data_IF_460785683425
#
_entry.id   IF_460785683425
#
_cell.length_a   1.000
_cell.length_b   1.000
_cell.length_c   1.000
_cell.angle_alpha   90.00
_cell.angle_beta   90.00
_cell.angle_gamma   90.00
#
_symmetry.space_group_name_H-M   'P 1'
#
loop_
_entity.id
_entity.type
_entity.pdbx_description
1 polymer ?
#
# COMPACT_ATOMS: atom_id res chain seq x y z
N UNK A 1 17.84 7.73 2.37
CA UNK A 1 17.53 8.73 2.33
C UNK A 1 17.43 9.34 4.35
N UNK A 2 18.65 9.02 4.63
CA UNK A 2 19.14 9.12 6.04
C UNK A 2 17.91 9.22 7.13
N UNK A 3 17.27 8.69 6.46
CA UNK A 3 15.51 8.88 7.88
C UNK A 3 15.63 7.67 8.95
N UNK A 4 16.23 6.79 8.54
CA UNK A 4 16.61 5.62 9.48
C UNK A 4 18.19 5.56 10.04
N UNK A 5 18.29 5.77 11.61
CA UNK A 5 19.37 5.00 11.82
C UNK A 5 19.24 3.97 12.59
N UNK A 6 20.56 2.74 11.81
CA UNK A 6 20.30 1.50 12.59
C UNK A 6 20.06 1.60 13.89
N UNK A 7 20.58 2.46 14.99
CA UNK A 7 20.40 2.59 16.02
C UNK A 7 19.24 3.07 16.81
N UNK A 8 18.41 3.88 16.30
CA UNK A 8 17.55 4.61 16.55
C UNK A 8 15.74 3.67 15.72
N UNK A 9 16.03 3.50 14.89
CA UNK A 9 15.06 2.97 14.15
C UNK A 9 14.98 1.25 13.47
N UNK A 10 13.77 1.02 13.54
CA UNK A 10 13.46 -0.20 13.48
C UNK A 10 11.84 -0.47 12.20
N UNK A 11 12.46 -1.69 11.96
CA UNK A 11 11.32 -2.19 11.14
C UNK A 11 10.76 -3.63 12.03
N UNK A 12 9.54 -3.41 12.61
CA UNK A 12 9.41 -4.76 13.56
C UNK A 12 8.35 -5.75 12.83
N UNK A 13 8.55 -7.17 12.46
CA UNK A 13 7.78 -7.96 12.09
C UNK A 13 7.47 -8.78 12.98
N UNK A 14 6.00 -8.68 13.18
CA UNK A 14 5.35 -9.49 13.90
C UNK A 14 4.47 -10.73 13.48
N UNK A 15 4.89 -12.09 13.40
CA UNK A 15 4.73 -13.12 13.16
C UNK A 15 3.70 -14.18 14.01
N UNK A 16 2.49 -14.45 13.51
CA UNK A 16 1.79 -15.51 14.29
C UNK A 16 1.48 -16.56 13.58
N UNK A 17 1.63 -17.82 13.88
CA UNK A 17 1.97 -19.23 13.48
C UNK A 17 0.48 -19.51 13.98
N UNK A 18 0.26 -21.00 13.86
CA UNK A 18 -0.38 -21.89 13.93
C UNK A 18 -0.05 -23.00 15.20
N UNK A 19 1.32 -23.15 14.96
CA UNK A 19 2.04 -24.26 15.80
C UNK A 19 2.53 -25.23 14.63
N UNK A 20 2.80 -25.94 15.71
CA UNK A 20 3.03 -27.83 15.20
C UNK A 20 1.65 -28.23 15.01
N UNK A 21 1.23 -29.05 14.24
CA UNK A 21 0.27 -29.72 14.36
C UNK A 21 0.99 -31.31 13.11
N UNK A 22 -0.41 -32.38 12.84
CA UNK A 22 -0.37 -33.34 12.35
C UNK A 22 0.20 -33.13 10.90
N UNK A 23 0.16 -33.99 9.72
CA UNK A 23 -0.01 -33.95 8.50
C UNK A 23 -1.69 -33.73 8.16
N UNK A 24 -1.97 -32.25 7.78
CA UNK A 24 -3.58 -32.39 7.25
C UNK A 24 -3.65 -30.71 7.50
N UNK A 25 -5.11 -30.44 7.05
CA UNK A 25 -5.54 -28.94 6.74
C UNK A 25 -6.26 -28.56 8.54
N UNK A 26 -6.59 -29.83 9.03
CA UNK A 26 -7.56 -29.27 10.05
C UNK A 26 -6.45 -28.26 11.21
N UNK A 27 -6.90 -27.09 11.56
CA UNK A 27 -6.37 -26.23 12.63
C UNK A 27 -6.74 -26.77 13.99
N UNK A 28 -7.71 -27.92 14.47
CA UNK A 28 -7.59 -28.60 15.92
C UNK A 28 -6.94 -29.72 15.97
N UNK A 29 -5.93 -29.97 14.78
CA UNK A 29 -4.99 -30.77 15.21
C UNK A 29 -3.42 -29.99 14.87
N UNK A 30 -3.36 -28.84 15.37
CA UNK A 30 -2.19 -28.18 15.84
C UNK A 30 -2.09 -27.39 17.38
N UNK A 31 -0.86 -27.41 17.43
CA UNK A 31 -0.73 -27.19 19.15
C UNK A 31 0.59 -26.28 19.27
N UNK A 32 0.68 -25.30 20.34
CA UNK A 32 1.46 -24.38 20.39
C UNK A 32 1.79 -23.20 19.58
N UNK A 33 0.71 -22.34 19.56
CA UNK A 33 0.79 -21.01 18.61
C UNK A 33 2.32 -20.72 18.84
N UNK A 34 2.97 -20.20 17.67
CA UNK A 34 4.37 -19.37 17.65
C UNK A 34 4.06 -17.91 17.51
N UNK A 35 4.59 -17.22 18.34
CA UNK A 35 4.85 -15.39 18.01
C UNK A 35 6.12 -15.08 18.25
N UNK A 36 6.47 -14.47 16.48
CA UNK A 36 7.77 -14.26 16.24
C UNK A 36 7.81 -12.57 16.34
N UNK A 37 9.21 -12.39 16.79
CA UNK A 37 9.30 -11.06 16.50
C UNK A 37 10.48 -10.62 16.05
N UNK A 38 10.49 -10.13 15.27
CA UNK A 38 11.69 -9.78 14.12
C UNK A 38 11.83 -8.43 14.23
N UNK A 39 12.67 -7.67 14.61
CA UNK A 39 13.69 -6.98 14.79
C UNK A 39 14.60 -6.36 13.92
N UNK A 40 14.85 -5.26 12.49
CA UNK A 40 15.69 -4.98 11.97
C UNK A 40 15.70 -3.77 11.16
N UNK A 41 16.47 -3.36 10.06
CA UNK A 41 16.06 -2.13 9.26
C UNK A 41 15.22 -2.58 8.20
N UNK A 42 14.63 -2.07 7.65
CA UNK A 42 13.81 -2.06 6.17
C UNK A 42 14.53 -1.14 5.18
N UNK A 43 14.59 -1.59 4.12
CA UNK A 43 14.80 -0.72 3.00
C UNK A 43 13.86 -0.04 2.29
N UNK A 44 13.80 1.37 2.99
CA UNK A 44 12.78 1.79 2.10
C UNK A 44 12.92 2.31 0.51
N UNK A 45 12.00 2.34 -0.41
CA UNK A 45 12.50 2.78 -1.89
C UNK A 45 13.57 3.60 -2.01
N UNK A 46 14.37 3.91 -2.95
CA UNK A 46 15.24 5.11 -3.22
C UNK A 46 14.59 6.33 -3.42
N UNK A 47 15.59 7.08 -2.89
CA UNK A 47 14.98 9.01 -2.65
C UNK A 47 14.42 9.13 -4.02
N UNK A 48 15.04 8.82 -5.35
CA UNK A 48 14.64 9.40 -5.96
C UNK A 48 13.55 9.19 -6.74
N UNK A 49 12.61 8.33 -6.03
CA UNK A 49 11.22 7.65 -6.30
C UNK A 49 10.39 8.81 -5.48
N UNK A 50 10.44 9.21 -4.33
CA UNK A 50 10.10 10.04 -3.73
C UNK A 50 10.06 11.34 -4.28
N UNK A 51 11.15 11.91 -4.55
CA UNK A 51 11.46 12.99 -5.40
C UNK A 51 10.70 12.92 -6.90
N UNK A 52 11.23 12.08 -7.91
CA UNK A 52 10.34 12.12 -9.08
C UNK A 52 9.23 11.06 -9.07
N UNK A 53 8.31 10.55 -8.45
CA UNK A 53 7.27 9.42 -8.24
C UNK A 53 8.14 8.29 -8.74
N UNK A 54 6.98 7.24 -8.63
CA UNK A 54 7.59 5.68 -8.55
C UNK A 54 6.70 5.70 -10.25
N UNK A 55 6.66 4.72 -11.19
CA UNK A 55 6.19 4.21 -11.96
C UNK A 55 5.24 2.90 -11.85
N UNK A 56 4.23 2.52 -12.04
CA UNK A 56 3.37 1.13 -11.62
C UNK A 56 2.90 0.84 -12.72
N UNK A 57 2.53 -0.29 -12.87
CA UNK A 57 1.64 -1.02 -13.94
C UNK A 57 0.23 -1.59 -12.93
N UNK A 58 -0.82 -1.74 -14.11
CA UNK A 58 -1.65 -2.27 -13.48
C UNK A 58 -1.77 -3.54 -13.93
N UNK A 59 -1.88 -4.50 -12.36
CA UNK A 59 -1.23 -6.18 -12.83
C UNK A 59 -2.77 -7.17 -13.48
N UNK A 60 -2.54 -7.99 -14.16
CA UNK A 60 -3.22 -9.14 -14.80
C UNK A 60 -4.42 -9.84 -13.53
N UNK A 61 -3.47 -10.06 -12.50
CA UNK A 61 -3.86 -10.86 -11.34
C UNK A 61 -4.49 -10.09 -10.65
N UNK A 62 -6.19 -10.95 -10.37
CA UNK A 62 -6.99 -9.96 -9.97
C UNK A 62 -6.60 -10.32 -8.36
N UNK A 63 -7.13 -9.28 -7.42
CA UNK A 63 -6.90 -9.36 -6.35
C UNK A 63 -7.93 -10.46 -5.44
N UNK A 64 -7.19 -11.27 -4.68
CA UNK A 64 -8.10 -12.42 -3.52
C UNK A 64 -9.38 -11.84 -3.75
N UNK A 65 -10.62 -12.88 -3.41
CA UNK A 65 -11.73 -12.58 -3.74
C UNK A 65 -11.94 -12.73 -1.71
N UNK A 66 -13.26 -11.67 -1.51
CA UNK A 66 -13.18 -12.05 0.34
C UNK A 66 -14.40 -12.64 0.59
N UNK A 67 -14.60 -13.75 -0.21
CA UNK A 67 -15.03 -14.81 0.38
C UNK A 67 -14.18 -16.37 -0.31
N UNK A 68 -13.20 -15.82 -0.42
CA UNK A 68 -12.05 -16.90 -0.70
C UNK A 68 -11.00 -16.68 0.04
N UNK A 69 -10.24 -16.03 0.26
CA UNK A 69 -9.13 -15.28 0.73
C UNK A 69 -9.11 -14.03 1.32
N UNK A 70 -9.82 -13.39 2.23
CA UNK A 70 -10.37 -12.48 2.47
C UNK A 70 -8.68 -11.15 2.83
N UNK A 71 -8.99 -10.53 1.99
CA UNK A 71 -7.11 -9.24 1.79
C UNK A 71 -7.37 -8.51 3.04
N UNK A 72 -8.55 -8.08 3.64
CA UNK A 72 -8.41 -7.42 5.34
C UNK A 72 -7.87 -8.21 6.05
N UNK A 73 -7.18 -9.99 6.20
CA UNK A 73 -6.57 -10.59 6.82
C UNK A 73 -5.31 -10.25 6.31
N UNK A 74 -4.41 -9.98 7.10
CA UNK A 74 -2.84 -9.85 6.50
C UNK A 74 -2.01 -11.23 7.14
N UNK A 75 -2.21 -12.33 6.44
CA UNK A 75 -1.82 -13.48 6.83
C UNK A 75 -0.07 -13.71 6.08
N UNK A 76 -0.21 -15.11 6.34
CA UNK A 76 1.47 -15.69 5.53
C UNK A 76 0.96 -16.00 4.18
N UNK A 77 -0.26 -15.98 3.56
CA UNK A 77 -0.85 -16.26 2.28
C UNK A 77 -0.94 -15.14 1.14
N UNK A 78 0.21 -14.88 0.75
CA UNK A 78 1.10 -13.56 0.24
C UNK A 78 0.99 -13.88 -1.26
N UNK A 79 0.84 -15.15 -2.20
CA UNK A 79 1.38 -15.64 -2.87
C UNK A 79 0.49 -14.77 -4.17
N UNK A 80 -0.88 -14.17 -4.15
CA UNK A 80 -1.53 -13.39 -4.78
C UNK A 80 -0.75 -12.05 -5.22
N UNK A 81 0.00 -11.36 -3.88
CA UNK A 81 0.67 -10.16 -3.69
C UNK A 81 1.92 -10.65 -4.70
N UNK A 82 2.49 -11.41 -4.32
CA UNK A 82 4.20 -12.26 -5.03
C UNK A 82 3.63 -12.29 -6.35
N UNK A 83 2.83 -12.50 -6.88
CA UNK A 83 2.30 -13.20 -8.43
C UNK A 83 2.32 -11.48 -9.08
N UNK A 84 1.66 -10.87 -8.89
CA UNK A 84 1.42 -9.38 -8.97
C UNK A 84 2.76 -8.79 -9.16
N UNK A 85 3.65 -8.96 -7.97
CA UNK A 85 4.92 -8.07 -8.28
C UNK A 85 5.55 -8.60 -8.58
N UNK A 86 6.00 -9.83 -9.63
CA UNK A 86 6.68 -10.65 -10.44
C UNK A 86 6.68 -9.79 -11.75
N UNK A 87 5.18 -9.36 -11.93
CA UNK A 87 4.42 -8.29 -13.24
C UNK A 87 5.18 -6.87 -13.11
N UNK A 88 5.32 -6.46 -11.66
CA UNK A 88 5.64 -5.38 -11.74
C UNK A 88 7.07 -5.02 -12.30
N UNK A 89 8.05 -6.16 -11.26
CA UNK A 89 9.33 -6.66 -11.92
C UNK A 89 10.09 -7.02 -13.17
N UNK A 90 9.21 -7.90 -14.30
CA UNK A 90 8.96 -8.04 -15.32
C UNK A 90 9.14 -7.03 -16.60
N UNK A 91 8.04 -5.92 -16.23
CA UNK A 91 7.80 -4.52 -16.35
C UNK A 91 8.83 -3.14 -16.09
N UNK A 92 9.94 -3.67 -15.39
CA UNK A 92 10.67 -3.02 -14.70
C UNK A 92 10.50 -2.02 -14.17
N UNK A 93 9.26 -1.83 -13.29
CA UNK A 93 9.06 -1.09 -12.44
C UNK A 93 8.80 -1.57 -10.91
N UNK A 94 8.20 -0.02 -9.98
CA UNK A 94 8.53 -0.33 -8.68
C UNK A 94 7.24 -1.37 -7.84
N UNK A 95 6.29 -0.94 -8.64
CA UNK A 95 4.78 -1.66 -8.07
C UNK A 95 4.05 -1.60 -8.68
N UNK A 96 2.69 -2.66 -8.26
CA UNK A 96 1.88 -3.20 -9.46
C UNK A 96 0.88 -3.10 -8.53
N UNK A 97 -1.01 -2.28 -9.51
CA UNK A 97 -2.08 -1.84 -8.93
C UNK A 97 -2.56 -3.06 -9.40
N UNK A 98 -3.70 -3.76 -8.37
CA UNK A 98 -4.47 -4.96 -8.55
C UNK A 98 -6.06 -4.20 -8.72
N UNK A 99 -6.45 -5.27 -9.40
CA UNK A 99 -8.57 -4.85 -9.29
C UNK A 99 -8.74 -5.90 -8.60
N UNK A 100 -10.02 -6.30 -8.32
CA UNK A 100 -10.97 -7.26 -7.69
C UNK A 100 -11.13 -7.74 -8.43
N UNK A 101 -12.28 -8.71 -8.48
CA UNK A 101 -13.25 -9.56 -9.05
C UNK A 101 -14.64 -8.75 -10.43
N UNK A 102 -14.36 -7.64 -9.60
CA UNK A 102 -15.87 -6.53 -10.03
C UNK A 102 -15.25 -5.49 -11.16
N UNK A 103 -13.24 -5.42 -11.19
CA UNK A 103 -13.07 -4.51 -12.15
C UNK A 103 -12.44 -3.68 -11.40
N UNK A 104 -13.45 -3.54 -10.19
CA UNK A 104 -12.74 -1.74 -9.28
C UNK A 104 -10.84 -1.57 -8.91
N UNK A 105 -10.53 -0.57 -8.42
CA UNK A 105 -9.06 -0.76 -8.23
C UNK A 105 -9.26 -1.24 -6.38
N UNK A 106 -9.09 -2.29 -6.61
CA UNK A 106 -8.30 -2.74 -4.91
C UNK A 106 -6.92 -1.96 -4.46
N UNK A 107 -5.92 -2.53 -4.47
CA UNK A 107 -4.80 -1.84 -3.70
C UNK A 107 -3.46 -2.26 -4.34
N UNK A 108 -2.12 -1.68 -4.40
CA UNK A 108 -1.26 -2.61 -4.79
C UNK A 108 -0.80 -3.62 -3.79
N UNK A 109 0.09 -4.59 -4.60
CA UNK A 109 0.82 -5.45 -3.92
C UNK A 109 1.40 -5.31 -2.27
N UNK A 110 1.89 -4.20 -2.22
CA UNK A 110 2.13 -4.00 -0.65
C UNK A 110 1.72 -2.67 0.19
N UNK A 111 0.76 -1.73 -0.71
CA UNK A 111 0.67 -0.76 -0.35
C UNK A 111 -1.46 -0.70 -0.47
N UNK A 112 -1.80 0.65 0.15
CA UNK A 112 -3.14 1.01 -0.23
C UNK A 112 -2.91 2.57 -1.30
N UNK A 113 -3.94 2.38 -2.29
CA UNK A 113 -4.22 3.50 -3.59
C UNK A 113 -4.72 4.77 -3.08
N UNK A 114 -4.56 5.79 -3.49
CA UNK A 114 -5.04 6.96 -3.26
C UNK A 114 -4.76 7.81 -4.43
N UNK A 115 -6.10 8.01 -5.36
CA UNK A 115 -5.83 8.81 -6.57
C UNK A 115 -6.37 11.01 -5.75
N UNK A 116 -5.94 11.59 -6.62
CA UNK A 116 -6.45 13.19 -6.20
C UNK A 116 -6.95 13.20 -7.42
N UNK A 117 -8.91 14.25 -7.87
CA UNK A 117 -8.68 14.53 -9.20
C UNK A 117 -9.73 16.23 -8.17
N UNK A 118 -9.98 16.75 -8.84
CA UNK A 118 -10.17 18.54 -8.62
C UNK A 118 -9.79 18.70 -7.48
N UNK A 119 -8.98 18.84 -6.54
CA UNK A 119 -8.53 18.45 -5.14
C UNK A 119 -8.77 17.93 -4.26
N UNK A 120 -9.67 16.85 -4.31
CA UNK A 120 -10.40 15.76 -3.59
C UNK A 120 -8.96 14.51 -3.69
N UNK A 121 -9.02 13.68 -2.78
CA UNK A 121 -8.60 12.62 -2.47
C UNK A 121 -9.48 11.67 -2.23
N UNK A 122 -9.04 11.21 -3.27
CA UNK A 122 -10.39 9.04 -3.29
C UNK A 122 -9.17 8.04 -3.14
N UNK A 123 -10.04 7.04 -2.53
CA UNK A 123 -9.38 6.14 -2.15
C UNK A 123 -10.46 4.73 -2.51
N UNK A 124 -10.15 3.99 -2.79
CA UNK A 124 -11.11 2.80 -2.53
C UNK A 124 -11.60 1.91 -0.98
N UNK A 125 -13.04 1.99 -0.63
CA UNK A 125 -13.48 1.23 0.33
C UNK A 125 -12.66 -0.18 0.95
N UNK A 126 -12.93 -0.51 1.94
CA UNK A 126 -12.79 -1.43 2.83
C UNK A 126 -13.13 -2.33 1.95
N UNK A 127 -14.63 -2.15 1.36
CA UNK A 127 -15.42 -3.27 0.64
C UNK A 127 -14.82 -3.75 -0.56
N UNK A 128 -14.20 -2.88 -0.83
CA UNK A 128 -13.46 -3.60 -2.28
C UNK A 128 -12.19 -4.49 -2.25
N UNK A 129 -12.28 -4.53 -0.76
CA UNK A 129 -11.22 -5.98 -1.07
C UNK A 129 -9.57 -5.99 -1.12
N UNK A 130 -9.61 -4.77 0.39
CA UNK A 130 -8.26 -4.18 0.40
C UNK A 130 -8.01 -4.62 1.50
N UNK A 131 -6.93 -4.70 2.10
CA UNK A 131 -6.32 -4.41 3.41
C UNK A 131 -6.38 -3.01 4.09
N UNK A 132 -7.43 -3.22 5.26
CA UNK A 132 -7.40 -1.49 6.15
C UNK A 132 -6.06 -0.97 6.51
N UNK A 133 -5.35 -0.28 5.57
CA UNK A 133 -4.11 -0.26 6.18
C UNK A 133 -4.09 1.09 7.20
N UNK A 134 -3.04 0.61 8.52
CA UNK A 134 -2.90 1.82 9.35
C UNK A 134 -2.46 3.33 8.82
N UNK A 135 -1.60 2.96 8.10
CA UNK A 135 -0.61 4.24 7.56
C UNK A 135 -1.81 4.87 6.33
N UNK A 136 -3.02 4.07 5.67
CA UNK A 136 -4.08 4.36 5.15
C UNK A 136 -4.78 5.60 6.05
N UNK A 137 -5.44 4.45 6.71
CA UNK A 137 -6.19 5.37 8.12
C UNK A 137 -5.37 6.64 8.75
N UNK A 138 -4.56 6.70 8.52
CA UNK A 138 -3.37 7.74 9.36
C UNK A 138 -3.75 9.10 7.94
N UNK A 139 -3.38 8.57 7.24
CA UNK A 139 -3.33 9.89 5.99
C UNK A 139 -4.76 10.16 5.81
N UNK A 140 -5.94 9.71 5.65
CA UNK A 140 -7.26 10.31 5.78
C UNK A 140 -7.74 10.99 6.66
N UNK A 141 -6.85 10.74 8.04
CA UNK A 141 -7.25 11.87 9.25
C UNK A 141 -6.32 13.18 8.95
N UNK A 142 -5.01 12.73 8.66
CA UNK A 142 -3.92 13.65 8.25
C UNK A 142 -4.47 14.68 7.15
N UNK A 143 -5.34 14.01 5.99
CA UNK A 143 -5.69 14.84 4.76
C UNK A 143 -6.88 15.24 5.47
N UNK A 144 -7.96 15.22 6.37
CA UNK A 144 -9.21 15.83 6.60
C UNK A 144 -8.56 16.55 7.76
N UNK A 145 -7.90 16.81 8.80
CA UNK A 145 -6.98 17.91 9.53
C UNK A 145 -6.55 18.64 8.96
N UNK A 146 -6.19 19.01 7.80
CA UNK A 146 -5.86 19.40 6.37
C UNK A 146 -6.39 20.16 5.87
N UNK A 147 -7.79 19.89 5.83
CA UNK A 147 -9.01 20.62 5.32
C UNK A 147 -9.16 20.00 3.55
N UNK A 148 -8.34 19.14 3.35
CA UNK A 148 -8.02 18.17 1.85
C UNK A 148 -9.74 17.54 2.52
N UNK A 149 -10.45 17.37 1.73
CA UNK A 149 -11.80 16.02 1.15
C UNK A 149 -11.09 14.91 1.28
N UNK A 150 -11.69 14.30 1.20
CA UNK A 150 -11.22 12.48 1.26
C UNK A 150 -12.60 11.27 1.54
N UNK A 151 -12.57 11.18 0.03
CA UNK A 151 -13.91 10.36 -0.15
C UNK A 151 -13.51 8.71 -0.56
N UNK A 152 -13.75 7.91 0.41
CA UNK A 152 -13.95 6.35 0.18
C UNK A 152 -15.23 6.07 -1.08
N UNK A 153 -14.26 5.48 -2.08
CA UNK A 153 -15.70 5.33 -3.19
C UNK A 153 -14.37 4.14 -4.27
N UNK A 154 -15.81 3.23 -4.93
CA UNK A 154 -15.03 2.67 -6.20
C UNK A 154 -14.34 3.12 -7.13
N UNK A 155 -13.31 2.92 -7.41
CA UNK A 155 -12.75 3.45 -8.62
C UNK A 155 -12.04 2.33 -9.82
N UNK A 156 -12.61 2.96 -10.90
CA UNK A 156 -12.10 2.10 -12.13
C UNK A 156 -10.65 2.51 -12.59
N UNK A 157 -10.03 1.04 -13.49
CA UNK A 157 -8.90 1.61 -13.82
C UNK A 157 -9.04 3.41 -14.89
N UNK A 158 -10.16 4.01 -15.37
CA UNK A 158 -9.82 5.00 -16.22
C UNK A 158 -10.07 6.19 -15.00
N UNK A 159 -10.25 6.39 -14.14
CA UNK A 159 -9.67 6.81 -12.69
C UNK A 159 -8.61 7.20 -12.63
N UNK A 160 -7.62 6.19 -12.63
CA UNK A 160 -6.52 6.12 -12.57
C UNK A 160 -6.06 6.88 -13.30
N UNK A 161 -6.28 6.76 -14.45
CA UNK A 161 -4.87 7.48 -16.11
C UNK A 161 -6.09 8.26 -15.98
N UNK A 162 -7.21 8.99 -15.22
CA UNK A 162 -7.57 10.49 -15.35
C UNK A 162 -7.40 11.34 -14.14
N UNK A 163 -6.38 11.01 -12.97
CA UNK A 163 -6.19 11.41 -12.09
C UNK A 163 -5.30 12.74 -11.94
N UNK A 164 -5.14 13.81 -11.73
CA UNK A 164 -4.26 14.61 -11.30
C UNK A 164 -2.94 14.66 -10.61
N UNK A 165 -3.26 13.68 -9.66
CA UNK A 165 -1.68 12.97 -8.43
C UNK A 165 -2.64 11.56 -8.41
N UNK A 166 -1.49 10.30 -7.92
CA UNK A 166 -1.66 9.83 -7.33
C UNK A 166 -0.52 9.19 -6.46
N UNK A 167 -1.06 8.37 -5.28
CA UNK A 167 -0.08 8.34 -4.12
C UNK A 167 0.09 6.91 -3.76
N UNK A 168 0.54 6.04 -3.21
CA UNK A 168 0.37 4.76 -2.26
C UNK A 168 0.80 5.07 -0.85
N UNK A 169 0.21 4.06 0.13
CA UNK A 169 0.38 4.30 1.54
C UNK A 169 0.68 2.72 1.81
N UNK A 170 1.60 2.83 2.32
CA UNK A 170 2.16 1.62 3.61
C UNK A 170 3.40 2.06 4.75
N UNK A 171 3.14 0.52 5.49
CA UNK A 171 4.27 1.23 6.82
C UNK A 171 6.09 0.86 6.23
N UNK A 172 6.15 0.47 4.71
CA UNK A 172 7.18 0.66 3.93
C UNK A 172 7.72 1.16 3.63
N UNK A 173 6.69 1.67 2.72
CA UNK A 173 7.09 2.97 1.83
C UNK A 173 6.22 3.99 2.28
N UNK A 174 6.21 4.16 3.24
CA UNK A 174 5.25 5.82 4.19
C UNK A 174 4.00 6.20 3.23
N UNK A 175 4.17 7.30 2.34
CA UNK A 175 3.60 8.07 1.58
C UNK A 175 4.37 8.20 0.27
N UNK A 176 4.15 7.38 -0.86
CA UNK A 176 5.12 7.24 -2.00
C UNK A 176 4.12 7.89 -3.36
N UNK A 177 4.53 9.15 -3.87
CA UNK A 177 4.09 9.20 -5.28
C UNK A 177 4.00 8.67 -6.32
N UNK A 178 2.86 8.53 -7.23
CA UNK A 178 3.36 7.44 -8.34
C UNK A 178 2.74 8.74 -9.67
N UNK A 179 3.93 8.42 -10.13
CA UNK A 179 3.61 9.59 -11.39
C UNK A 179 3.33 8.97 -12.78
N UNK A 180 3.60 7.60 -13.23
CA UNK A 180 3.06 6.95 -14.09
C UNK A 180 2.57 5.52 -14.03
N UNK A 181 1.70 5.62 -14.66
CA UNK A 181 1.09 4.06 -14.84
C UNK A 181 0.67 3.47 -16.22
N UNK A 182 1.23 2.23 -16.62
CA UNK A 182 1.03 2.27 -17.78
C UNK A 182 1.49 2.74 -18.83
N UNK A 183 2.75 2.84 -18.55
CA UNK A 183 3.53 3.86 -19.53
C UNK A 183 2.97 5.14 -19.76
N UNK A 184 1.79 5.85 -18.78
CA UNK A 184 1.05 7.22 -19.13
C UNK A 184 1.07 7.88 -18.20
N UNK A 185 1.45 9.28 -18.09
CA UNK A 185 1.71 9.89 -17.48
C UNK A 185 0.49 10.12 -16.12
N UNK A 186 0.50 10.10 -14.84
CA UNK A 186 -0.82 10.45 -13.87
C UNK A 186 -0.68 12.41 -13.82
N UNK A 187 -1.27 13.28 -13.89
CA UNK A 187 -1.11 14.20 -14.46
C UNK A 187 -0.18 14.94 -15.45
N UNK A 188 0.51 15.37 -15.04
CA UNK A 188 1.91 16.20 -15.53
C UNK A 188 2.94 15.32 -15.85
N UNK A 189 3.07 14.01 -15.27
CA UNK A 189 3.69 13.24 -15.00
C UNK A 189 4.90 13.73 -14.32
N UNK A 190 4.60 14.68 -12.72
CA UNK A 190 4.94 15.04 -11.99
C UNK A 190 4.86 14.74 -10.53
N UNK A 191 5.62 14.98 -9.73
CA UNK A 191 4.78 14.64 -7.90
C UNK A 191 4.12 16.23 -8.33
N UNK A 192 2.81 15.91 -7.41
CA UNK A 192 1.78 16.53 -7.48
C UNK A 192 2.10 17.33 -5.86
N UNK A 193 1.19 18.02 -5.95
CA UNK A 193 0.98 19.59 -4.71
C UNK A 193 0.96 18.57 -3.34
N UNK A 194 -0.68 17.52 -3.86
CA UNK A 194 -1.43 17.31 -2.81
C UNK A 194 -0.62 16.44 -2.05
N UNK A 195 0.04 15.29 -3.14
CA UNK A 195 1.11 14.34 -2.83
C UNK A 195 1.93 14.71 -1.78
N UNK A 196 2.63 15.69 -2.51
CA UNK A 196 3.78 16.22 -1.56
C UNK A 196 3.60 16.70 -0.39
N UNK A 197 2.28 17.28 -0.11
CA UNK A 197 1.54 18.21 1.16
C UNK A 197 1.20 16.34 2.02
N UNK A 198 0.75 15.11 1.55
CA UNK A 198 0.77 14.22 2.55
C UNK A 198 1.62 13.62 2.96
N UNK A 199 2.86 13.29 2.07
CA UNK A 199 4.67 13.11 2.36
C UNK A 199 4.72 14.13 3.69
N UNK A 200 4.90 15.38 3.71
CA UNK A 200 5.51 16.31 4.58
C UNK A 200 5.10 15.99 6.03
N UNK A 201 3.56 15.81 5.81
CA UNK A 201 2.67 15.74 6.86
C UNK A 201 2.87 14.71 7.66
N UNK A 202 3.11 13.45 6.73
CA UNK A 202 2.87 12.18 7.64
C UNK A 202 4.64 11.77 8.16
N UNK A 203 5.49 12.39 7.29
CA UNK A 203 6.65 12.69 7.45
C UNK A 203 6.76 13.14 9.18
N UNK A 204 6.18 14.28 9.36
CA UNK A 204 6.16 15.00 10.34
C UNK A 204 5.39 14.39 12.02
N UNK A 205 4.33 13.65 11.01
CA UNK A 205 4.14 12.83 12.47
C UNK A 205 5.10 11.83 13.03
N UNK A 206 5.79 10.88 11.82
CA UNK A 206 6.51 9.53 12.59
C UNK A 206 7.64 10.55 12.95
N UNK A 207 8.36 11.49 12.93
CA UNK A 207 9.42 12.43 13.59
C UNK A 207 8.58 12.68 15.01
N UNK A 208 7.50 13.21 15.32
CA UNK A 208 7.08 14.18 16.35
C UNK A 208 7.12 12.77 17.82
N UNK A 209 7.06 11.68 17.38
CA UNK A 209 6.52 10.64 18.21
C UNK A 209 5.19 10.57 18.65
N UNK A 210 4.44 9.20 18.43
CA UNK A 210 3.07 9.85 18.79
C UNK A 210 3.32 10.01 20.70
N UNK A 211 2.94 10.95 20.26
CA UNK A 211 2.35 11.51 22.17
C UNK A 211 1.23 10.44 22.09
#
# INVERSE_FOLDING_TARGET
NGLLTPEKDAYIRLVATRGVGVLGISPRRTWKPQVIAIASTISMYPPEMYEQGMPVIISSYTRNHSNAMPPRIKSLNYLNNILAKIEAHDANVGEAIMLNHLGFVAEATGDNVFIVRNGQIQTPPTSAGILEGITRNTVIRLAREAGIEVVEKDLVRVDLYGADEMFLTGTGAQVIPVTKIDNRAVGNGEVGAISRQMMAIYEKLVRSGAR
#
